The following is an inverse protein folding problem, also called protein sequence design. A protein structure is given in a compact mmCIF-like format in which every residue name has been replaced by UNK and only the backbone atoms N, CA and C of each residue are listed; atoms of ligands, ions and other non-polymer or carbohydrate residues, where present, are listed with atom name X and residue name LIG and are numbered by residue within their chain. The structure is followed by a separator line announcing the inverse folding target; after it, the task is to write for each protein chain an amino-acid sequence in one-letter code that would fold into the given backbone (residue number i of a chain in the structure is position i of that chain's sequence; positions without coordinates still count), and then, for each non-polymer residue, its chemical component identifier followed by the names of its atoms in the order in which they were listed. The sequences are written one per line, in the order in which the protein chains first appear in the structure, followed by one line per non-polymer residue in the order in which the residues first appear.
data_IF_211374879581
#
_entry.id   IF_211374879581
#
_cell.length_a   1.000
_cell.length_b   1.000
_cell.length_c   1.000
_cell.angle_alpha   90.00
_cell.angle_beta   90.00
_cell.angle_gamma   90.00
#
_symmetry.space_group_name_H-M   'P 1'
#
loop_
_entity.id
_entity.type
_entity.pdbx_description
1 polymer ?
#
# COMPACT_ATOMS: atom_id res chain seq x y z
N UNK A 1 -10.12 -103.77 -4.51
CA UNK A 1 -8.81 -102.47 -5.40
C UNK A 1 -9.79 -101.25 -5.67
N UNK A 2 -9.14 -100.05 -4.89
CA UNK A 2 -9.79 -98.80 -4.85
C UNK A 2 -9.92 -98.47 -6.13
N UNK A 3 -10.92 -97.84 -6.57
CA UNK A 3 -11.53 -97.08 -7.46
C UNK A 3 -10.95 -95.75 -7.60
N UNK A 4 -9.85 -95.33 -8.24
CA UNK A 4 -9.41 -93.76 -7.84
C UNK A 4 -10.40 -93.16 -8.94
N UNK A 5 -11.23 -92.22 -8.38
CA UNK A 5 -11.70 -91.29 -9.31
C UNK A 5 -10.93 -89.97 -9.51
N UNK A 6 -9.80 -89.77 -10.64
CA UNK A 6 -9.42 -88.71 -10.89
C UNK A 6 -10.71 -87.68 -11.34
N UNK A 7 -10.78 -86.67 -10.36
CA UNK A 7 -11.36 -85.36 -10.47
C UNK A 7 -10.38 -84.59 -11.05
N UNK A 8 -10.77 -84.76 -12.63
CA UNK A 8 -10.34 -83.89 -13.65
C UNK A 8 -10.47 -82.40 -13.05
N UNK A 9 -9.38 -81.57 -12.35
CA UNK A 9 -9.56 -80.38 -11.95
C UNK A 9 -8.93 -79.40 -13.10
N UNK A 10 -9.47 -79.35 -14.42
CA UNK A 10 -8.87 -78.48 -15.11
C UNK A 10 -8.94 -76.89 -15.01
N UNK A 11 -7.44 -76.84 -14.99
CA UNK A 11 -6.11 -75.93 -14.36
C UNK A 11 -6.40 -74.83 -15.42
N UNK A 12 -7.61 -73.66 -15.35
CA UNK A 12 -7.72 -72.89 -16.46
C UNK A 12 -6.47 -71.37 -16.02
N UNK A 13 -5.77 -72.11 -16.49
CA UNK A 13 -4.26 -71.08 -15.85
C UNK A 13 -4.13 -69.88 -16.91
N UNK A 14 -4.52 -70.17 -18.74
CA UNK A 14 -4.86 -68.73 -19.03
C UNK A 14 -5.88 -68.14 -18.59
N UNK A 15 -6.72 -68.11 -18.06
CA UNK A 15 -7.94 -67.20 -17.81
C UNK A 15 -7.31 -66.54 -16.07
N UNK A 16 -6.47 -67.49 -15.66
CA UNK A 16 -5.89 -66.64 -14.49
C UNK A 16 -5.16 -65.56 -14.58
N UNK A 17 -4.32 -65.76 -15.96
CA UNK A 17 -2.98 -65.28 -16.56
C UNK A 17 -3.76 -64.04 -16.81
N UNK A 18 -4.77 -64.03 -17.86
CA UNK A 18 -5.83 -62.70 -18.72
C UNK A 18 -5.96 -62.00 -17.24
N UNK A 19 -6.86 -62.23 -16.29
CA UNK A 19 -7.14 -61.70 -15.23
C UNK A 19 -5.93 -61.08 -14.51
N UNK A 20 -5.00 -61.23 -14.05
CA UNK A 20 -3.90 -60.90 -13.60
C UNK A 20 -3.53 -59.67 -14.38
N UNK A 21 -3.60 -59.78 -15.81
CA UNK A 21 -3.02 -58.75 -16.91
C UNK A 21 -4.27 -57.82 -16.76
N UNK A 22 -5.51 -57.92 -16.56
CA UNK A 22 -6.37 -56.87 -16.86
C UNK A 22 -6.68 -56.55 -15.47
N UNK A 23 -6.51 -57.12 -14.04
CA UNK A 23 -6.04 -56.28 -13.24
C UNK A 23 -5.10 -55.01 -12.88
N UNK A 24 -4.08 -55.65 -13.71
CA UNK A 24 -2.49 -54.79 -13.29
C UNK A 24 -2.90 -53.91 -14.42
N UNK A 25 -3.53 -53.88 -15.37
CA UNK A 25 -3.83 -52.55 -16.49
C UNK A 25 -4.68 -51.77 -15.62
N UNK A 26 -5.44 -52.19 -14.84
CA UNK A 26 -6.87 -51.75 -14.46
C UNK A 26 -5.98 -50.61 -13.22
N UNK A 27 -4.91 -51.11 -12.68
CA UNK A 27 -4.75 -50.87 -11.20
C UNK A 27 -3.32 -49.71 -11.92
N UNK A 28 -2.83 -49.72 -13.06
CA UNK A 28 -2.06 -48.87 -13.54
C UNK A 28 -2.92 -47.64 -14.21
N UNK A 29 -3.93 -47.86 -15.11
CA UNK A 29 -4.96 -46.34 -15.10
C UNK A 29 -5.70 -46.00 -14.20
N UNK A 30 -5.71 -46.73 -12.85
CA UNK A 30 -6.47 -46.15 -11.71
C UNK A 30 -5.25 -45.00 -10.93
N UNK A 31 -3.95 -45.82 -11.11
CA UNK A 31 -3.10 -44.60 -10.72
C UNK A 31 -2.46 -43.61 -11.22
N UNK A 32 -2.39 -43.86 -12.09
CA UNK A 32 -2.49 -42.86 -13.53
C UNK A 32 -3.87 -41.34 -13.27
N UNK A 33 -4.68 -42.02 -13.08
CA UNK A 33 -5.73 -41.33 -13.04
C UNK A 33 -5.84 -40.37 -11.76
N UNK A 34 -5.57 -41.23 -10.72
CA UNK A 34 -5.70 -41.08 -8.85
C UNK A 34 -4.34 -39.66 -9.29
N UNK A 35 -3.42 -39.79 -9.58
CA UNK A 35 -1.80 -38.97 -9.66
C UNK A 35 -2.12 -37.82 -10.08
N UNK A 36 -2.81 -37.69 -11.49
CA UNK A 36 -3.36 -36.79 -12.37
C UNK A 36 -4.18 -35.86 -11.69
N UNK A 37 -5.24 -36.69 -11.18
CA UNK A 37 -6.67 -35.67 -10.55
C UNK A 37 -5.93 -34.89 -8.99
N UNK A 38 -4.90 -36.00 -7.98
CA UNK A 38 -4.51 -35.15 -7.01
C UNK A 38 -3.23 -34.29 -7.33
N UNK A 39 -2.73 -34.12 -8.57
CA UNK A 39 -2.14 -32.96 -9.07
C UNK A 39 -2.80 -31.61 -9.52
N UNK A 40 -3.56 -31.96 -10.15
CA UNK A 40 -4.60 -31.08 -10.82
C UNK A 40 -5.17 -30.43 -9.48
N UNK A 41 -5.80 -31.23 -8.33
CA UNK A 41 -6.31 -30.54 -6.99
C UNK A 41 -5.08 -30.08 -6.52
N UNK A 42 -3.98 -30.26 -6.39
CA UNK A 42 -3.14 -29.34 -5.51
C UNK A 42 -2.94 -28.26 -5.97
N UNK A 43 -2.59 -27.95 -7.88
CA UNK A 43 -2.07 -27.14 -8.61
C UNK A 43 -3.76 -25.85 -7.87
N UNK A 44 -4.89 -26.17 -8.35
CA UNK A 44 -5.72 -25.32 -8.33
C UNK A 44 -5.70 -24.75 -6.33
N UNK A 45 -5.75 -25.83 -5.50
CA UNK A 45 -5.24 -25.44 -4.46
C UNK A 45 -4.40 -24.23 -4.14
N UNK A 46 -3.22 -24.24 -4.23
CA UNK A 46 -2.07 -23.93 -5.00
C UNK A 46 -2.38 -22.37 -5.16
N UNK A 47 -3.03 -22.11 -6.41
CA UNK A 47 -3.59 -20.73 -7.27
C UNK A 47 -4.29 -19.97 -6.21
N UNK A 48 -5.51 -21.05 -5.79
CA UNK A 48 -6.35 -20.26 -4.53
C UNK A 48 -5.55 -19.60 -3.38
N UNK A 49 -4.89 -20.24 -2.41
CA UNK A 49 -4.32 -19.92 -1.13
C UNK A 49 -3.20 -19.08 -1.68
N UNK A 50 -2.82 -18.72 -2.82
CA UNK A 50 -1.65 -17.84 -3.06
C UNK A 50 -2.21 -16.48 -3.05
N UNK A 51 -3.66 -16.41 -3.66
CA UNK A 51 -4.16 -15.06 -3.53
C UNK A 51 -4.24 -14.85 -1.75
N UNK A 52 -5.08 -15.69 -1.46
CA UNK A 52 -5.11 -15.62 0.16
C UNK A 52 -3.78 -15.02 1.08
N UNK A 53 -2.75 -16.03 0.62
CA UNK A 53 -1.56 -15.48 1.63
C UNK A 53 -1.13 -14.13 0.95
N UNK A 54 -1.55 -13.63 -0.08
CA UNK A 54 -0.88 -12.18 -0.57
C UNK A 54 -2.01 -11.28 -0.09
N UNK A 55 -3.40 -11.55 0.28
CA UNK A 55 -4.13 -10.36 1.14
C UNK A 55 -4.25 -10.81 2.30
N UNK A 56 -4.06 -11.77 2.98
CA UNK A 56 -3.44 -11.75 4.24
C UNK A 56 -2.16 -10.60 4.53
N UNK A 57 -1.52 -10.78 4.14
CA UNK A 57 0.10 -10.33 4.19
C UNK A 57 0.40 -8.53 3.68
N UNK A 58 -0.83 -8.57 2.76
CA UNK A 58 -0.81 -7.02 2.27
C UNK A 58 -1.76 -6.33 3.14
N UNK A 59 -2.70 -6.99 4.36
CA UNK A 59 -3.74 -6.39 4.67
C UNK A 59 -3.25 -5.23 5.71
N UNK A 60 -2.21 -5.15 6.24
CA UNK A 60 -1.80 -4.67 6.93
C UNK A 60 -1.56 -2.71 6.75
N UNK A 61 -0.90 -3.08 4.96
CA UNK A 61 -0.49 -1.67 4.58
C UNK A 61 -2.37 -1.42 3.47
N UNK A 62 -2.91 -2.21 3.57
CA UNK A 62 -4.64 -1.54 3.23
C UNK A 62 -5.36 -1.37 4.71
N UNK A 63 -4.97 -1.91 5.74
CA UNK A 63 -5.51 -0.84 6.89
C UNK A 63 -4.84 0.28 7.17
N UNK A 64 -3.43 0.57 6.26
CA UNK A 64 -3.13 2.29 7.21
C UNK A 64 -3.17 2.83 5.80
N UNK A 65 -3.74 2.18 4.61
CA UNK A 65 -4.10 3.02 3.60
C UNK A 65 -5.11 3.50 3.66
N UNK A 66 -6.27 3.10 4.05
CA UNK A 66 -7.43 2.99 4.09
C UNK A 66 -7.87 3.99 5.67
N UNK A 67 -7.51 3.55 6.56
CA UNK A 67 -7.66 3.94 7.90
C UNK A 67 -6.92 4.99 8.54
N UNK A 68 -5.72 4.65 8.39
CA UNK A 68 -4.90 5.43 9.25
C UNK A 68 -4.29 6.55 8.90
N UNK A 69 -4.26 6.69 7.61
CA UNK A 69 -3.47 7.85 6.83
C UNK A 69 -4.43 8.73 6.35
N UNK A 70 -5.64 8.74 6.23
CA UNK A 70 -6.79 9.79 6.71
C UNK A 70 -7.19 10.12 8.08
N UNK A 71 -6.72 9.63 8.88
CA UNK A 71 -6.69 10.35 10.60
C UNK A 71 -5.27 11.52 10.57
N UNK A 72 -4.89 11.82 10.05
CA UNK A 72 -3.93 13.25 9.44
C UNK A 72 -5.37 14.02 9.33
N UNK A 73 -6.01 14.04 9.00
CA UNK A 73 -7.46 14.93 8.48
C UNK A 73 -8.07 15.39 9.69
N UNK A 74 -8.09 14.79 10.87
CA UNK A 74 -8.59 14.69 11.75
C UNK A 74 -7.88 15.84 12.60
N UNK A 75 -7.07 16.81 12.42
CA UNK A 75 -6.01 17.58 12.93
C UNK A 75 -6.37 18.68 12.56
N UNK A 76 -6.82 18.59 11.25
CA UNK A 76 -7.28 19.79 10.35
C UNK A 76 -5.93 20.74 10.37
N UNK A 77 -4.44 20.10 9.99
CA UNK A 77 -3.64 21.30 9.76
C UNK A 77 -3.08 21.55 11.24
N UNK A 78 -3.51 21.33 12.74
CA UNK A 78 -3.00 21.82 13.91
C UNK A 78 -1.86 20.71 13.94
N UNK A 79 -1.17 20.00 13.55
CA UNK A 79 -0.21 19.18 13.98
C UNK A 79 0.69 20.38 14.28
N UNK A 80 1.54 19.84 16.00
CA UNK A 80 3.08 20.52 15.95
C UNK A 80 3.79 19.24 15.61
N UNK A 81 5.30 19.55 15.76
CA UNK A 81 6.16 18.46 16.04
C UNK A 81 6.15 17.73 16.55
N UNK A 82 5.43 17.93 17.85
CA UNK A 82 5.26 17.50 19.09
C UNK A 82 4.15 16.03 18.65
N UNK A 83 3.43 16.46 18.54
CA UNK A 83 2.39 15.79 18.24
C UNK A 83 2.49 14.47 16.92
N UNK A 84 2.51 15.20 16.03
CA UNK A 84 3.53 14.53 14.26
C UNK A 84 4.36 13.74 15.14
N UNK A 85 5.72 13.54 16.42
CA UNK A 85 6.00 12.59 16.20
C UNK A 85 5.33 11.46 16.95
N UNK A 86 4.60 11.66 17.94
CA UNK A 86 3.41 10.48 18.81
C UNK A 86 2.69 10.15 17.39
N UNK A 87 2.33 10.60 16.84
CA UNK A 87 0.99 10.18 15.75
C UNK A 87 2.23 9.21 14.81
N UNK A 88 3.64 9.25 14.36
CA UNK A 88 4.37 8.32 13.70
C UNK A 88 4.65 7.64 14.47
N UNK A 89 4.86 8.20 15.79
CA UNK A 89 5.46 6.29 16.82
C UNK A 89 4.85 5.37 16.70
N UNK A 90 3.50 5.70 17.01
CA UNK A 90 2.46 5.13 17.27
C UNK A 90 1.90 4.35 15.75
N UNK A 91 2.34 4.87 14.71
CA UNK A 91 2.16 4.19 13.03
C UNK A 91 3.39 3.45 12.81
N UNK A 92 4.59 4.11 12.99
CA UNK A 92 5.53 2.63 12.89
C UNK A 92 5.76 1.74 13.81
N UNK A 93 5.23 2.04 14.88
CA UNK A 93 4.86 0.65 15.76
C UNK A 93 3.85 -0.43 15.65
N UNK A 94 3.12 0.16 15.05
CA UNK A 94 1.71 -0.49 14.73
C UNK A 94 1.55 -1.26 12.90
N UNK A 95 2.58 -0.42 12.09
CA UNK A 95 2.95 -0.37 10.68
C UNK A 95 4.61 -0.66 10.50
N UNK A 96 5.28 -1.71 10.67
CA UNK A 96 6.63 -1.92 10.46
C UNK A 96 7.52 -1.58 9.16
N UNK A 97 6.54 -1.50 7.99
CA UNK A 97 6.73 -1.73 6.97
C UNK A 97 7.16 -0.11 6.30
N UNK A 98 6.51 0.69 7.28
CA UNK A 98 7.12 2.27 7.45
C UNK A 98 8.23 2.41 7.85
N UNK A 99 9.20 3.02 7.81
CA UNK A 99 10.88 3.18 7.80
C UNK A 99 11.25 4.75 8.42
N UNK A 100 9.96 5.66 7.55
CA UNK A 100 10.71 6.91 8.07
C UNK A 100 9.55 8.01 7.26
N UNK A 101 8.91 8.88 8.19
CA UNK A 101 8.27 9.56 7.71
C UNK A 101 8.29 10.94 7.87
N UNK A 102 8.33 11.88 6.74
CA UNK A 102 8.74 13.36 6.92
C UNK A 102 7.42 13.99 6.53
N UNK A 103 6.94 14.91 7.67
CA UNK A 103 6.32 15.51 8.06
C UNK A 103 6.50 17.39 7.81
N UNK A 104 5.49 17.93 7.05
CA UNK A 104 5.51 19.13 6.54
C UNK A 104 4.59 19.92 7.30
N UNK A 105 5.16 20.69 8.05
CA UNK A 105 4.03 21.83 8.38
C UNK A 105 3.91 23.12 7.77
N UNK A 106 2.61 22.59 6.61
CA UNK A 106 2.53 23.57 5.31
C UNK A 106 1.47 24.55 5.43
N UNK A 107 2.08 25.96 4.81
CA UNK A 107 1.21 27.24 4.98
C UNK A 107 0.57 27.68 3.56
N UNK A 108 -0.87 27.90 3.51
CA UNK A 108 -1.43 28.11 2.24
C UNK A 108 -1.65 29.69 2.69
N UNK A 109 -0.79 30.61 1.86
CA UNK A 109 -0.84 32.44 2.26
C UNK A 109 -1.62 33.15 0.73
N UNK A 110 -2.55 34.19 0.99
CA UNK A 110 -2.18 34.67 0.08
C UNK A 110 -1.08 36.13 -0.64
N UNK A 111 0.04 35.29 -0.43
CA UNK A 111 1.90 36.04 -0.43
C UNK A 111 2.17 34.82 -1.40
N UNK A 112 3.24 35.49 -2.56
CA UNK A 112 3.92 34.97 -2.99
C UNK A 112 4.50 33.85 -1.86
N UNK A 113 4.94 32.32 -1.86
CA UNK A 113 6.28 32.03 -0.83
C UNK A 113 7.38 31.58 -1.76
N UNK A 114 8.51 31.89 -0.93
CA UNK A 114 10.03 31.26 -2.10
C UNK A 114 9.73 29.77 -2.67
N UNK A 115 9.81 28.92 -1.33
CA UNK A 115 9.74 27.45 -1.66
C UNK A 115 8.80 27.12 -1.24
N UNK A 116 8.00 26.24 -2.55
CA UNK A 116 6.99 25.71 -2.37
C UNK A 116 6.27 26.55 -3.91
N UNK A 117 4.93 26.44 -4.23
CA UNK A 117 3.96 26.60 -5.18
C UNK A 117 2.85 28.12 -5.16
N UNK A 118 3.41 28.52 -5.94
CA UNK A 118 2.49 29.78 -6.63
C UNK A 118 1.49 30.10 -7.49
N UNK A 119 0.42 29.96 -7.09
CA UNK A 119 -0.95 30.31 -8.46
C UNK A 119 -1.59 31.69 -8.24
N UNK A 120 -1.15 32.16 -9.14
CA UNK A 120 -1.18 33.76 -9.16
C UNK A 120 -1.18 33.93 -7.61
N UNK A 121 -2.10 34.78 -6.63
CA UNK A 121 -1.96 35.34 -5.16
C UNK A 121 -2.26 33.92 -4.39
N UNK A 122 -2.12 32.91 -4.14
CA UNK A 122 -2.19 31.82 -3.83
C UNK A 122 -0.56 31.32 -3.61
N UNK A 123 0.01 31.40 -2.13
CA UNK A 123 1.08 30.57 -2.12
C UNK A 123 0.84 29.24 -1.17
N UNK A 124 1.42 28.52 -1.70
CA UNK A 124 1.65 27.58 -0.62
C UNK A 124 2.72 26.49 -0.59
N UNK A 125 3.60 27.10 0.55
CA UNK A 125 4.62 26.08 0.85
C UNK A 125 4.87 25.99 2.16
N UNK A 126 6.31 25.15 2.95
CA UNK A 126 6.92 24.44 3.45
C UNK A 126 6.52 25.38 4.90
N UNK A 127 6.09 25.66 6.16
CA UNK A 127 6.47 26.45 7.18
C UNK A 127 7.66 25.79 8.47
N UNK A 128 7.71 24.20 7.97
CA UNK A 128 8.88 23.27 8.96
C UNK A 128 8.43 22.11 8.00
N UNK A 129 9.70 21.54 8.09
CA UNK A 129 10.42 20.33 7.72
C UNK A 129 10.85 19.63 8.78
N UNK A 130 9.92 18.45 8.93
CA UNK A 130 10.41 17.50 10.20
C UNK A 130 10.71 16.12 9.75
N UNK A 131 11.54 15.43 10.06
CA UNK A 131 11.79 13.76 10.01
C UNK A 131 11.22 13.06 11.75
N UNK A 132 10.82 11.85 11.05
CA UNK A 132 10.95 10.70 12.17
C UNK A 132 11.02 9.36 11.78
N UNK A 133 11.42 8.42 12.37
CA UNK A 133 11.26 7.35 11.84
C UNK A 133 12.46 6.52 13.36
N UNK A 134 12.48 5.33 13.17
CA UNK A 134 13.34 3.94 13.81
C UNK A 134 15.00 4.42 13.44
N UNK A 135 15.54 4.63 14.26
CA UNK A 135 17.24 5.30 14.07
C UNK A 135 17.29 6.28 13.61
N UNK A 136 16.07 7.67 13.48
CA UNK A 136 16.63 8.94 13.59
C UNK A 136 17.54 9.45 14.48
N UNK A 137 18.55 10.07 14.36
CA UNK A 137 19.40 10.69 15.36
C UNK A 137 17.79 12.24 15.99
N UNK A 138 18.31 12.10 17.35
CA UNK A 138 17.31 13.32 17.28
C UNK A 138 17.84 14.61 17.11
N UNK A 139 19.07 14.97 16.49
CA UNK A 139 19.97 16.33 15.96
C UNK A 139 19.35 16.48 14.52
N UNK A 140 18.33 15.18 14.20
CA UNK A 140 18.11 15.29 12.99
C UNK A 140 16.74 15.45 12.50
N UNK A 141 15.58 15.50 13.56
CA UNK A 141 14.44 16.42 13.43
C UNK A 141 13.60 17.22 12.93
N UNK A 142 14.33 18.28 13.13
CA UNK A 142 14.21 19.45 11.93
C UNK A 142 15.18 19.54 10.53
N UNK A 143 14.60 19.15 9.36
CA UNK A 143 15.03 19.60 8.33
C UNK A 143 15.16 21.15 7.53
N UNK A 144 14.35 21.65 7.93
CA UNK A 144 13.44 22.96 7.45
C UNK A 144 13.00 23.81 8.26
N UNK A 145 13.38 25.40 7.99
CA UNK A 145 11.98 26.19 8.36
C UNK A 145 12.73 27.35 7.20
N UNK A 146 11.12 27.83 7.14
CA UNK A 146 11.46 29.19 6.26
C UNK A 146 12.25 30.50 6.25
N UNK A 147 12.57 30.47 7.51
CA UNK A 147 13.69 31.73 8.06
C UNK A 147 15.25 31.24 7.78
N UNK A 148 15.58 29.89 7.21
CA UNK A 148 16.71 29.13 7.14
C UNK A 148 16.26 28.13 6.27
N UNK A 149 16.84 27.98 5.04
CA UNK A 149 16.40 27.35 3.46
C UNK A 149 18.12 27.00 3.85
N UNK A 150 19.09 26.96 3.71
CA UNK A 150 20.28 26.50 3.74
C UNK A 150 20.79 25.16 3.99
N UNK A 151 19.83 24.41 4.57
CA UNK A 151 19.94 22.59 5.34
C UNK A 151 19.05 21.76 4.26
N UNK A 152 17.82 21.98 3.74
CA UNK A 152 16.83 21.06 3.14
C UNK A 152 16.41 21.74 1.72
N UNK A 153 16.64 21.15 0.44
CA UNK A 153 15.36 21.38 -0.50
C UNK A 153 14.40 20.39 -0.41
N UNK A 154 13.30 21.61 -0.80
CA UNK A 154 11.72 21.14 -0.65
C UNK A 154 11.71 20.14 -1.53
N UNK A 155 11.10 18.27 -1.04
CA UNK A 155 11.47 17.60 -2.07
C UNK A 155 10.43 17.67 -3.29
N UNK A 156 10.32 17.01 -3.98
CA UNK A 156 9.21 16.67 -5.20
C UNK A 156 7.81 16.57 -4.59
N UNK A 157 8.32 15.64 -3.54
CA UNK A 157 6.92 15.34 -3.17
C UNK A 157 5.96 16.19 -2.65
N UNK A 158 6.49 17.12 -2.10
CA UNK A 158 6.06 18.19 -1.51
C UNK A 158 4.97 18.82 -2.87
N UNK A 159 5.75 18.96 -3.39
CA UNK A 159 5.37 19.96 -5.25
C UNK A 159 4.89 19.23 -5.73
N UNK A 160 4.81 17.65 -5.73
CA UNK A 160 3.29 17.73 -6.29
C UNK A 160 2.14 17.21 -5.58
N UNK A 161 2.21 17.51 -4.16
CA UNK A 161 0.81 17.64 -2.98
C UNK A 161 0.70 18.83 -3.46
N UNK A 162 1.36 19.60 -3.56
CA UNK A 162 1.26 21.54 -3.28
C UNK A 162 0.25 21.79 -4.81
N UNK A 163 1.15 21.02 -5.82
CA UNK A 163 0.16 20.89 -7.35
C UNK A 163 -1.27 20.86 -7.19
N UNK A 164 -1.25 19.40 -6.93
CA UNK A 164 -2.59 19.02 -7.30
C UNK A 164 -3.84 19.56 -6.25
N UNK A 165 -3.21 20.25 -4.75
CA UNK A 165 -4.41 21.08 -3.98
C UNK A 165 -4.34 22.39 -5.19
N UNK A 166 -2.98 23.49 -5.67
CA UNK A 166 -3.78 24.04 -6.46
C UNK A 166 -4.33 23.85 -7.31
N UNK A 167 -4.25 22.75 -8.36
CA UNK A 167 -4.90 22.53 -9.48
C UNK A 167 -6.56 22.17 -8.79
N UNK A 168 -6.79 21.49 -7.72
CA UNK A 168 -7.97 20.67 -7.09
C UNK A 168 -8.99 22.24 -6.78
N UNK A 169 -8.21 23.28 -6.40
CA UNK A 169 -8.63 24.33 -5.96
C UNK A 169 -9.27 25.34 -7.11
N UNK A 170 -8.23 25.19 -8.40
CA UNK A 170 -8.53 25.68 -9.19
C UNK A 170 -9.27 25.42 -9.95
N UNK A 171 -9.98 23.87 -10.22
CA UNK A 171 -11.39 23.61 -10.45
C UNK A 171 -12.40 23.60 -9.87
N UNK A 172 -12.09 23.68 -8.28
CA UNK A 172 -13.47 23.82 -7.56
C UNK A 172 -14.12 24.32 -7.85
N UNK A 173 -15.78 23.65 -7.93
CA UNK A 173 -16.70 24.21 -7.85
C UNK A 173 -17.44 24.42 -6.72
N UNK A 174 -17.43 25.60 -6.07
CA UNK A 174 -18.52 25.64 -4.34
C UNK A 174 -19.30 25.48 -4.14
N UNK A 175 -20.44 24.78 -5.16
CA UNK A 175 -21.75 24.18 -5.05
C UNK A 175 -21.83 22.95 -4.69
N UNK A 176 -21.25 22.61 -5.34
CA UNK A 176 -20.95 20.56 -4.94
C UNK A 176 -20.06 19.88 -4.29
N UNK A 177 -20.41 19.08 -3.49
CA UNK A 177 -19.49 18.63 -2.22
C UNK A 177 -18.55 17.32 -2.97
N UNK A 178 -17.35 17.19 -2.83
CA UNK A 178 -16.50 16.23 -3.63
C UNK A 178 -16.65 15.44 -2.73
N UNK A 179 -16.73 13.54 -3.29
CA UNK A 179 -16.85 12.80 -3.17
C UNK A 179 -15.79 12.40 -2.32
N UNK A 180 -16.03 11.35 -1.41
CA UNK A 180 -14.77 10.58 -0.63
C UNK A 180 -13.45 10.17 -1.92
N UNK A 181 -13.92 9.55 -2.50
CA UNK A 181 -12.77 8.78 -3.89
C UNK A 181 -12.31 9.86 -3.82
N UNK A 182 -12.83 11.08 -4.68
CA UNK A 182 -11.66 12.53 -5.03
C UNK A 182 -11.46 12.74 -4.47
N UNK A 183 -11.56 13.32 -2.98
CA UNK A 183 -10.60 13.64 -1.68
C UNK A 183 -9.53 12.80 -1.71
N UNK A 184 -9.65 11.79 -1.40
CA UNK A 184 -8.33 10.65 -1.71
C UNK A 184 -7.49 11.20 -2.71
N UNK A 185 -7.64 10.75 -3.66
CA UNK A 185 -7.41 11.03 -4.95
C UNK A 185 -6.56 12.18 -5.08
N UNK A 186 -7.05 13.35 -4.94
CA UNK A 186 -6.56 14.60 -5.04
C UNK A 186 -5.82 15.11 -3.82
N UNK A 187 -5.89 14.71 -2.73
CA UNK A 187 -4.97 14.40 -1.15
C UNK A 187 -3.91 13.54 -0.91
N UNK A 188 -4.06 12.43 -2.24
CA UNK A 188 -2.50 11.62 -1.68
C UNK A 188 -1.94 11.49 -3.24
N UNK A 189 -0.58 11.04 -2.91
CA UNK A 189 0.45 10.74 -4.04
C UNK A 189 0.56 9.23 -3.68
N UNK A 190 0.96 7.92 -4.40
CA UNK A 190 1.04 6.71 -4.21
C UNK A 190 2.21 6.88 -5.07
N UNK A 191 3.66 6.51 -4.99
CA UNK A 191 5.29 6.72 -5.68
C UNK A 191 5.56 5.60 -5.83
N UNK A 192 5.56 4.48 -6.03
CA UNK A 192 5.96 3.04 -6.30
C UNK A 192 7.48 2.82 -6.87
N UNK A 193 7.93 4.21 -7.37
CA UNK A 193 9.09 3.32 -7.70
C UNK A 193 9.99 3.98 -6.41
N UNK A 194 9.64 4.89 -5.75
CA UNK A 194 10.08 5.15 -4.60
C UNK A 194 10.10 4.59 -2.94
N UNK A 195 8.98 3.51 -3.38
CA UNK A 195 7.76 3.15 -2.27
C UNK A 195 7.49 3.78 -0.83
N UNK A 196 7.18 5.02 -1.60
CA UNK A 196 6.15 6.29 -0.52
C UNK A 196 5.06 6.71 -1.11
N UNK A 197 4.52 7.01 0.05
CA UNK A 197 3.19 7.81 -0.41
C UNK A 197 3.17 8.94 0.70
N UNK A 198 3.02 9.79 -0.04
CA UNK A 198 2.35 11.44 -0.11
C UNK A 198 0.70 11.50 0.38
N UNK A 199 0.46 12.17 1.59
CA UNK A 199 -0.63 12.51 1.98
C UNK A 199 -1.05 13.95 2.50
N UNK A 200 -1.98 14.92 2.04
CA UNK A 200 -1.85 16.28 2.55
C UNK A 200 -3.61 15.73 3.39
N UNK A 201 -3.64 16.50 4.35
CA UNK A 201 -4.88 16.94 4.98
C UNK A 201 -5.56 17.45 4.34
N UNK A 202 -7.26 16.60 3.97
CA UNK A 202 -7.98 17.19 3.38
C UNK A 202 -8.39 18.83 3.74
N UNK A 203 -8.14 19.91 3.03
CA UNK A 203 -9.01 20.99 4.30
C UNK A 203 -10.37 21.36 4.19
N UNK A 204 -10.69 22.26 4.99
CA UNK A 204 -12.32 22.13 5.17
C UNK A 204 -12.52 22.90 4.20
N UNK A 205 -13.85 22.60 4.24
CA UNK A 205 -14.84 23.56 2.66
C UNK A 205 -14.78 25.03 2.81
N UNK A 206 -14.79 25.41 4.10
CA UNK A 206 -14.78 27.17 4.11
C UNK A 206 -13.69 27.37 3.71
N UNK A 207 -12.09 26.69 4.30
CA UNK A 207 -10.90 27.02 3.67
C UNK A 207 -10.72 26.68 2.56
N UNK A 208 -11.06 25.73 1.72
CA UNK A 208 -11.41 25.69 0.21
C UNK A 208 -11.87 26.95 -0.55
N UNK A 209 -13.15 27.39 0.05
CA UNK A 209 -13.32 28.43 -0.51
C UNK A 209 -12.53 29.91 -0.25
N UNK A 210 -12.01 29.84 0.60
CA UNK A 210 -10.97 31.06 0.65
C UNK A 210 -9.73 30.53 0.06
N UNK A 211 -8.92 29.76 -0.14
CA UNK A 211 -8.11 29.46 -1.35
C UNK A 211 -8.15 29.69 -2.70
N UNK A 212 -10.03 29.07 -2.93
CA UNK A 212 -10.35 29.69 -4.68
C UNK A 212 -10.12 31.58 -4.27
N UNK A 213 -10.86 32.15 -3.48
CA UNK A 213 -11.16 33.39 -3.48
C UNK A 213 -9.50 34.30 -3.40
N UNK A 214 -8.25 33.66 -3.27
CA UNK A 214 -7.10 33.54 -3.18
C UNK A 214 -6.26 33.61 -4.01
N UNK A 215 -6.76 32.38 -4.96
CA UNK A 215 -6.12 32.91 -6.62
C UNK A 215 -6.85 33.59 -7.00
N UNK A 216 -8.14 34.25 -6.80
CA UNK A 216 -8.47 35.12 -7.55
C UNK A 216 -8.35 36.48 -7.54
N UNK A 217 -7.94 36.92 -6.00
CA UNK A 217 -7.75 38.27 -6.23
C UNK A 217 -6.45 38.22 -4.48
N UNK A 218 -6.32 39.45 -4.53
CA UNK A 218 -5.32 39.87 -3.38
C UNK A 218 -6.38 39.94 -2.29
N UNK A 219 -6.60 39.33 -1.35
CA UNK A 219 -7.45 39.97 -0.06
C UNK A 219 -6.77 40.83 1.04
N UNK A 220 -7.58 41.31 1.78
CA UNK A 220 -7.07 42.12 2.96
C UNK A 220 -8.31 41.82 3.85
N UNK A 221 -7.59 41.93 5.65
CA UNK A 221 -6.39 41.12 5.58
C UNK A 221 -5.95 39.74 4.95
N UNK A 222 -4.46 39.79 4.63
CA UNK A 222 -4.61 38.49 3.72
C UNK A 222 -3.99 37.11 4.71
N UNK A 223 -5.14 36.10 4.66
CA UNK A 223 -5.57 35.25 5.81
C UNK A 223 -4.45 34.23 5.56
N UNK A 224 -3.70 33.38 6.06
CA UNK A 224 -2.45 32.08 6.44
C UNK A 224 -3.33 31.05 6.70
N UNK A 225 -3.43 29.73 6.48
CA UNK A 225 -4.01 28.58 6.69
C UNK A 225 -2.72 27.49 6.74
N UNK A 226 -2.93 26.63 8.04
CA UNK A 226 -1.85 25.43 8.19
C UNK A 226 -2.88 24.73 7.76
N UNK A 227 -1.97 23.78 7.02
CA UNK A 227 -1.89 21.76 6.84
C UNK A 227 -0.72 21.27 7.25
N UNK A 228 -1.63 19.84 7.13
CA UNK A 228 -0.24 18.79 7.55
C UNK A 228 -0.35 18.11 6.58
N UNK A 229 1.00 18.35 5.52
CA UNK A 229 1.51 17.05 4.83
C UNK A 229 2.54 16.07 5.02
N UNK A 230 2.12 14.43 5.13
CA UNK A 230 3.18 13.41 5.33
C UNK A 230 3.13 13.15 4.40
N UNK A 231 4.74 12.35 4.17
CA UNK A 231 5.43 11.18 3.23
C UNK A 231 5.40 10.32 3.89
N UNK A 232 5.50 9.18 3.56
CA UNK A 232 5.37 8.00 4.17
C UNK A 232 6.49 7.00 3.87
N UNK A 233 7.70 6.62 3.70
CA UNK A 233 8.50 6.15 2.83
C UNK A 233 8.81 4.55 3.59
N UNK A 234 7.94 3.02 2.68
CA UNK A 234 8.25 2.51 2.73
C UNK A 234 9.00 1.21 2.47
N UNK A 235 9.33 0.31 3.23
CA UNK A 235 10.07 -0.78 2.70
C UNK A 235 9.25 -2.43 2.76
N UNK A 236 9.00 -2.16 1.49
CA UNK A 236 8.39 -3.98 1.46
C UNK A 236 8.69 -4.70 1.97
N UNK A 237 10.29 -4.84 2.07
CA UNK A 237 11.10 -5.78 2.81
C UNK A 237 10.64 -6.36 4.29
N UNK A 238 9.69 -5.24 4.86
CA UNK A 238 9.13 -5.35 6.36
C UNK A 238 7.52 -5.90 6.42
N UNK A 239 7.19 -6.12 5.24
CA UNK A 239 5.58 -7.04 5.49
C UNK A 239 5.82 -7.86 5.59
N UNK A 240 5.16 -8.49 6.93
CA UNK A 240 5.20 -10.00 7.25
C UNK A 240 4.34 -10.41 6.13
N UNK A 241 4.98 -11.51 6.13
CA UNK A 241 3.90 -12.32 4.85
C UNK A 241 3.33 -13.43 6.19
N UNK A 242 2.22 -13.64 6.03
CA UNK A 242 1.12 -14.74 6.83
C UNK A 242 0.77 -16.09 6.02
N UNK A 243 1.89 -16.92 5.94
CA UNK A 243 1.32 -18.43 5.42
C UNK A 243 -0.07 -19.15 6.12
N UNK A 244 -0.86 -18.51 5.51
CA UNK A 244 -2.17 -19.38 5.97
C UNK A 244 -2.19 -20.43 5.67
N UNK A 245 -1.41 -22.03 4.82
CA UNK A 245 -1.35 -23.19 4.82
C UNK A 245 0.34 -23.23 4.46
N UNK A 246 0.89 -23.46 6.10
CA UNK A 246 2.24 -24.18 5.72
C UNK A 246 2.43 -24.95 5.11
N UNK A 247 1.92 -26.49 4.62
CA UNK A 247 2.00 -27.74 4.34
C UNK A 247 2.05 -27.29 3.09
N UNK A 248 1.60 -26.13 2.08
CA UNK A 248 1.24 -26.24 0.90
C UNK A 248 2.41 -25.37 -0.41
N UNK A 249 3.16 -24.44 0.85
CA UNK A 249 4.59 -23.61 0.45
C UNK A 249 5.79 -24.21 0.88
N UNK A 250 6.52 -24.40 0.09
CA UNK A 250 8.32 -24.65 0.77
C UNK A 250 8.85 -23.08 0.91
N UNK A 251 8.75 -22.21 -0.19
CA UNK A 251 8.86 -20.88 0.62
C UNK A 251 8.12 -19.45 -0.22
N UNK A 252 7.90 -18.56 0.50
CA UNK A 252 7.48 -17.42 0.30
C UNK A 252 8.40 -16.12 0.09
N UNK A 253 8.15 -15.40 -0.27
CA UNK A 253 9.58 -14.32 -0.32
C UNK A 253 8.57 -13.26 -1.30
N UNK A 254 8.38 -11.55 -0.49
CA UNK A 254 8.10 -10.63 -1.38
C UNK A 254 9.63 -10.08 -2.54
N UNK A 255 8.73 -9.92 -4.16
CA UNK A 255 10.19 -9.59 -5.39
C UNK A 255 9.71 -8.34 -5.67
N UNK A 256 10.63 -7.49 -6.12
CA UNK A 256 10.00 -6.37 -6.71
C UNK A 256 9.56 -7.06 -8.34
N UNK A 257 8.89 -6.07 -8.21
CA UNK A 257 8.71 -6.41 -9.88
C UNK A 257 9.22 -5.84 -10.91
N UNK A 258 10.14 -6.19 -11.19
CA UNK A 258 11.41 -5.79 -12.65
C UNK A 258 10.11 -5.90 -14.07
N UNK A 259 10.03 -5.08 -14.46
CA UNK A 259 9.34 -5.17 -15.93
C UNK A 259 10.66 -5.44 -16.45
N UNK A 260 10.74 -6.56 -17.10
CA UNK A 260 11.60 -6.47 -18.35
C UNK A 260 10.64 -5.97 -19.40
N UNK A 261 11.08 -4.90 -20.19
CA UNK A 261 10.57 -4.57 -21.31
C UNK A 261 10.33 -5.35 -22.57
N UNK A 262 9.81 -5.89 -22.96
CA UNK A 262 9.16 -6.92 -24.05
C UNK A 262 9.69 -5.91 -25.23
#
# INVERSE_FOLDING_TARGET
MILEKKSGYRKNFSLSVTFIVLISILFILSLFLAFNYSKKSIENEFVSEKVNVLEQSIKPYNEFFQNKMPEVSYYNGFLDSSTASKFVDTVVLKYPFISKVTFYDTEVKNTPVRDGINANHLGIGPKYIYQFGKGINPDSIKLYSEDNTNSFDVSDDFNAMAYKLATFVGQLDTATVPTQEELFTNFSVVNSNDNKISYLNIPRREDLKAYKQMMMRKLNPAPIYQQDMMVFQLDPGKIKIINTRPLLYQSIKVEPMTYDPI
#
